data_IF_256346550111
#
_entry.id   IF_256346550111
#
_cell.length_a   1.000
_cell.length_b   1.000
_cell.length_c   1.000
_cell.angle_alpha   90.00
_cell.angle_beta   90.00
_cell.angle_gamma   90.00
#
_symmetry.space_group_name_H-M   'P 1'
#
loop_
_entity.id
_entity.type
_entity.pdbx_description
1 polymer ?
#
# COMPACT_ATOMS: atom_id res chain seq x y z
N UNK A 1 -14.41 -15.78 26.19
CA UNK A 1 -14.11 -14.18 25.75
C UNK A 1 -13.14 -13.96 25.05
N UNK A 2 -13.57 -14.51 23.47
CA UNK A 2 -13.14 -14.02 22.33
C UNK A 2 -12.57 -12.60 22.27
N UNK A 3 -11.16 -12.85 22.21
CA UNK A 3 -10.22 -11.19 21.87
C UNK A 3 -10.62 -11.74 20.34
N UNK A 4 -11.87 -10.07 20.06
CA UNK A 4 -11.47 -9.92 18.73
C UNK A 4 -10.46 -8.97 18.45
N UNK A 5 -9.82 -9.99 17.08
CA UNK A 5 -8.51 -9.56 16.48
C UNK A 5 -9.25 -9.02 15.37
N UNK A 6 -9.39 -7.81 15.60
CA UNK A 6 -10.04 -6.79 14.40
C UNK A 6 -8.94 -6.36 13.75
N UNK A 7 -7.61 -6.43 14.17
CA UNK A 7 -6.25 -6.50 13.47
C UNK A 7 -5.49 -7.21 12.08
N UNK A 8 -6.24 -8.56 12.43
CA UNK A 8 -5.53 -9.50 11.93
C UNK A 8 -5.79 -9.93 10.00
N UNK A 9 -6.62 -9.17 9.31
CA UNK A 9 -6.75 -9.76 8.07
C UNK A 9 -6.70 -8.65 6.60
N UNK A 10 -7.57 -7.45 6.57
CA UNK A 10 -7.37 -6.60 5.73
C UNK A 10 -6.81 -5.15 6.15
N UNK A 11 -6.28 -4.93 7.00
CA UNK A 11 -6.06 -3.32 7.59
C UNK A 11 -4.85 -2.84 7.01
N UNK A 12 -4.26 -3.61 6.35
CA UNK A 12 -2.57 -3.30 6.00
C UNK A 12 -2.70 -1.71 5.04
N UNK A 13 -3.48 -1.86 4.53
CA UNK A 13 -3.38 -0.32 3.36
C UNK A 13 -3.95 0.48 3.63
N UNK A 14 -5.09 0.49 4.58
CA UNK A 14 -6.08 1.74 4.85
C UNK A 14 -5.81 2.14 6.44
N UNK A 15 -5.28 1.50 7.22
CA UNK A 15 -4.09 1.68 8.72
C UNK A 15 -2.82 2.32 8.08
N UNK A 16 -1.88 1.76 7.46
CA UNK A 16 -0.90 2.24 6.94
C UNK A 16 -0.82 4.49 6.64
N UNK A 17 -1.58 4.81 5.93
CA UNK A 17 -2.17 6.24 6.23
C UNK A 17 -2.42 6.71 7.36
N UNK A 18 -3.33 6.03 8.21
CA UNK A 18 -3.28 6.35 9.59
C UNK A 18 -2.50 6.03 10.84
N UNK A 19 -1.27 5.24 10.59
CA UNK A 19 -0.40 5.30 11.23
C UNK A 19 0.93 6.08 11.04
N UNK A 20 0.61 7.10 10.39
CA UNK A 20 1.81 7.91 9.68
C UNK A 20 1.49 8.67 11.04
N UNK A 21 0.39 9.73 11.42
CA UNK A 21 -0.40 10.47 12.22
C UNK A 21 0.26 10.22 13.88
N UNK A 22 1.02 9.49 14.37
CA UNK A 22 1.25 9.26 16.01
C UNK A 22 2.69 8.99 16.16
N UNK A 23 3.87 8.72 15.81
CA UNK A 23 4.80 7.70 16.72
C UNK A 23 5.54 9.23 17.26
N UNK A 24 5.64 8.93 18.64
CA UNK A 24 6.50 9.52 19.78
C UNK A 24 8.02 9.04 19.62
N UNK A 25 8.52 9.97 20.08
CA UNK A 25 9.90 9.24 20.39
C UNK A 25 10.17 8.35 20.97
N UNK A 26 11.14 7.08 20.88
CA UNK A 26 11.03 5.92 21.14
C UNK A 26 10.90 5.81 23.17
N UNK A 27 9.70 4.91 23.21
CA UNK A 27 9.98 4.46 24.55
C UNK A 27 10.57 3.74 24.56
N UNK A 28 11.89 3.30 25.89
CA UNK A 28 13.28 2.35 26.09
C UNK A 28 12.71 0.92 24.95
N UNK A 29 13.83 0.99 24.44
CA UNK A 29 14.45 0.13 23.31
C UNK A 29 13.66 -1.18 24.03
N UNK A 30 13.12 -2.32 23.39
CA UNK A 30 12.62 -3.47 23.27
C UNK A 30 12.62 -4.82 22.40
N UNK A 31 13.69 -5.16 22.33
CA UNK A 31 13.68 -6.54 21.12
C UNK A 31 12.52 -7.52 21.01
N UNK A 32 11.77 -7.70 22.61
CA UNK A 32 10.62 -8.63 22.67
C UNK A 32 8.82 -8.04 21.94
N UNK A 33 9.07 -7.00 21.97
CA UNK A 33 8.24 -6.03 21.76
C UNK A 33 6.83 -6.70 20.56
N UNK A 34 5.39 -6.36 20.99
CA UNK A 34 4.73 -7.75 20.68
C UNK A 34 4.18 -6.60 19.27
N UNK A 35 4.77 -5.88 18.62
CA UNK A 35 4.00 -5.27 17.34
C UNK A 35 5.46 -4.78 16.54
N UNK A 36 5.87 -4.49 15.42
CA UNK A 36 6.46 -4.53 14.37
C UNK A 36 6.07 -3.01 13.44
N UNK A 37 6.41 -2.02 13.42
CA UNK A 37 6.62 -1.07 13.08
C UNK A 37 7.69 -0.45 11.75
N UNK A 38 7.39 0.21 10.65
CA UNK A 38 8.46 0.74 9.84
C UNK A 38 9.30 1.80 11.14
N UNK A 39 10.64 1.90 10.31
CA UNK A 39 11.50 2.98 10.74
C UNK A 39 11.11 4.22 10.09
N UNK A 40 11.33 5.42 10.91
CA UNK A 40 10.76 6.85 10.42
C UNK A 40 11.11 7.05 9.03
N UNK A 41 12.44 6.74 8.25
CA UNK A 41 12.83 7.10 7.35
C UNK A 41 12.07 5.78 5.66
N UNK A 42 11.69 4.58 6.34
CA UNK A 42 11.18 4.11 5.74
C UNK A 42 9.79 3.69 5.17
N UNK A 43 9.56 3.96 3.58
CA UNK A 43 8.03 3.97 3.36
C UNK A 43 7.69 2.49 3.17
N UNK A 44 6.06 2.26 3.53
CA UNK A 44 5.44 1.27 3.41
C UNK A 44 5.65 0.66 1.60
N UNK A 45 5.56 1.21 0.65
CA UNK A 45 5.89 0.86 -0.32
C UNK A 45 7.03 1.45 -0.67
N UNK A 46 7.91 1.05 -1.38
CA UNK A 46 9.80 1.68 -1.89
C UNK A 46 9.27 1.34 -3.38
N UNK A 47 10.08 2.05 -3.97
CA UNK A 47 10.90 1.95 -5.47
C UNK A 47 12.05 1.37 -5.17
N UNK A 48 12.07 0.26 -6.19
CA UNK A 48 13.87 -0.10 -6.45
C UNK A 48 13.32 -0.24 -7.95
N UNK A 49 14.80 -0.14 -8.43
CA UNK A 49 15.11 -0.25 -10.04
C UNK A 49 15.21 -1.79 -10.46
N UNK A 50 15.43 -2.35 -11.25
CA UNK A 50 15.88 -3.78 -11.77
C UNK A 50 17.38 -3.81 -11.55
N UNK A 51 17.58 -4.94 -11.11
CA UNK A 51 19.32 -5.02 -10.29
C UNK A 51 19.55 -4.37 -9.68
N UNK A 52 19.02 -3.36 -8.93
CA UNK A 52 19.47 -2.50 -7.76
C UNK A 52 18.48 -2.85 -6.46
N UNK A 53 19.24 -2.34 -5.37
CA UNK A 53 18.83 -3.07 -4.07
C UNK A 53 18.05 -2.21 -3.22
N UNK A 54 17.13 -1.98 -2.69
CA UNK A 54 16.71 -1.27 -1.19
C UNK A 54 16.46 -1.93 -0.04
N UNK A 55 17.04 -1.18 1.23
CA UNK A 55 17.28 -1.27 2.34
C UNK A 55 15.77 -0.98 2.92
N UNK A 56 15.18 -1.29 3.19
CA UNK A 56 13.73 -1.34 4.49
C UNK A 56 14.12 -1.59 5.99
N UNK A 57 14.06 -0.46 6.94
CA UNK A 57 14.39 -0.47 7.87
C UNK A 57 12.77 -0.49 8.95
N UNK A 58 13.14 -1.56 10.06
CA UNK A 58 12.11 -1.81 10.73
C UNK A 58 12.41 -1.82 12.42
N UNK A 59 11.33 -1.54 12.95
CA UNK A 59 11.33 -1.36 14.46
C UNK A 59 10.69 -2.20 15.15
N UNK A 60 10.72 -2.84 16.79
CA UNK A 60 9.62 -3.43 17.78
C UNK A 60 9.12 -2.11 17.91
N UNK A 61 8.11 -2.26 18.62
CA UNK A 61 6.69 -1.39 18.91
C UNK A 61 6.37 -1.91 20.13
N UNK A 62 5.25 -0.94 20.69
CA UNK A 62 4.97 -1.71 22.42
C UNK A 62 3.13 -2.05 21.44
N UNK A 63 2.23 -2.55 22.69
CA UNK A 63 1.25 -2.67 22.41
C UNK A 63 0.04 -1.74 22.07
N UNK A 64 0.93 -0.46 22.03
CA UNK A 64 0.00 0.78 21.43
C UNK A 64 0.46 1.49 20.43
N UNK A 65 1.16 0.61 19.15
CA UNK A 65 2.60 0.77 17.92
C UNK A 65 3.32 2.07 17.97
N UNK A 66 3.78 2.38 19.32
CA UNK A 66 4.99 3.34 19.67
C UNK A 66 6.12 2.41 19.58
N UNK A 67 7.13 3.15 18.59
CA UNK A 67 7.99 2.49 18.37
C UNK A 67 9.00 2.50 19.41
N UNK A 68 9.61 1.56 19.50
CA UNK A 68 10.82 1.00 21.05
C UNK A 68 12.26 1.18 20.72
N UNK A 69 12.18 -0.23 19.22
CA UNK A 69 13.90 -0.25 18.47
C UNK A 69 13.95 -1.27 19.46
N UNK A 70 15.08 -2.23 19.21
CA UNK A 70 16.05 -2.93 19.31
C UNK A 70 17.28 -2.92 20.07
N UNK A 71 16.93 -4.04 21.07
CA UNK A 71 17.74 -3.24 22.61
C UNK A 71 19.54 -3.28 21.66
N UNK A 72 20.16 -3.99 20.88
CA UNK A 72 21.35 -4.21 20.12
C UNK A 72 21.32 -3.82 18.72
N UNK A 73 22.28 -3.91 18.63
CA UNK A 73 22.81 -3.88 16.89
C UNK A 73 22.94 -5.65 16.59
N UNK A 74 23.07 -6.24 17.69
CA UNK A 74 22.84 -7.55 16.87
C UNK A 74 21.64 -8.33 17.31
N UNK A 75 20.74 -7.91 18.20
CA UNK A 75 19.18 -8.08 18.15
C UNK A 75 18.22 -7.64 16.43
N UNK A 76 19.14 -6.07 16.21
CA UNK A 76 18.34 -5.93 14.89
C UNK A 76 18.91 -6.18 14.18
N UNK A 77 20.21 -7.08 13.73
CA UNK A 77 20.42 -7.53 13.09
C UNK A 77 20.08 -9.09 12.22
N UNK A 78 19.39 -9.50 13.49
CA UNK A 78 19.47 -11.32 13.17
C UNK A 78 17.62 -11.49 13.79
N UNK A 79 16.62 -10.28 14.01
CA UNK A 79 15.67 -10.94 14.81
C UNK A 79 14.65 -10.56 13.90
N UNK A 80 14.84 -9.78 12.52
CA UNK A 80 13.71 -10.01 11.43
C UNK A 80 14.39 -11.17 10.22
N UNK A 81 12.99 -11.43 9.73
CA UNK A 81 12.72 -12.60 8.74
C UNK A 81 11.60 -12.16 8.03
N UNK A 82 12.07 -12.45 6.76
CA UNK A 82 11.02 -12.55 5.41
C UNK A 82 10.73 -13.70 5.93
N UNK A 83 9.01 -13.43 6.12
CA UNK A 83 8.42 -15.51 6.30
C UNK A 83 7.70 -15.72 5.01
N UNK A 84 7.22 -14.84 4.21
CA UNK A 84 6.22 -15.38 3.18
C UNK A 84 6.57 -14.01 2.34
N UNK A 85 6.70 -14.36 0.81
CA UNK A 85 6.27 -12.86 -0.06
C UNK A 85 4.69 -13.52 -1.00
N UNK A 86 3.71 -12.49 -0.33
CA UNK A 86 2.47 -12.84 -0.35
C UNK A 86 2.17 -12.25 -2.21
N UNK A 87 3.01 -12.05 -2.56
CA UNK A 87 2.64 -11.20 -3.58
C UNK A 87 3.72 -10.73 -4.41
N UNK A 88 4.08 -11.46 -6.28
CA UNK A 88 5.46 -10.63 -6.74
C UNK A 88 6.65 -11.29 -6.45
N UNK A 89 6.73 -12.15 -5.71
CA UNK A 89 7.78 -13.18 -6.02
C UNK A 89 8.64 -13.36 -6.90
N UNK A 90 7.95 -13.00 -8.12
CA UNK A 90 8.55 -13.18 -9.13
C UNK A 90 9.38 -11.85 -10.05
N UNK A 91 9.19 -10.75 -9.28
CA UNK A 91 9.79 -9.30 -9.21
C UNK A 91 11.26 -9.07 -8.21
N UNK A 92 11.38 -9.49 -7.47
CA UNK A 92 12.67 -9.91 -6.59
C UNK A 92 13.68 -11.10 -6.68
N UNK A 93 14.77 -11.06 -6.35
CA UNK A 93 15.61 -11.88 -5.84
C UNK A 93 15.52 -12.55 -4.52
N UNK A 94 14.56 -13.51 -4.19
CA UNK A 94 14.55 -14.14 -3.26
C UNK A 94 16.11 -14.70 -2.76
N UNK A 95 17.04 -14.95 -3.53
CA UNK A 95 18.00 -15.39 -2.74
C UNK A 95 19.02 -14.60 -2.59
N UNK A 96 18.77 -13.14 -2.72
CA UNK A 96 19.90 -12.10 -2.06
C UNK A 96 19.23 -11.49 -1.26
N UNK A 97 17.92 -12.22 -0.43
CA UNK A 97 17.67 -11.13 0.88
C UNK A 97 18.46 -11.29 1.82
N UNK A 98 19.25 -10.09 2.26
CA UNK A 98 20.25 -9.90 3.68
C UNK A 98 19.40 -8.82 4.86
N UNK A 99 19.86 -9.54 5.65
CA UNK A 99 19.57 -8.71 6.78
C UNK A 99 20.36 -8.12 7.78
N UNK A 100 20.04 -7.02 8.23
CA UNK A 100 21.37 -6.13 8.71
C UNK A 100 20.25 -5.25 9.88
N UNK A 101 21.15 -4.01 10.49
CA UNK A 101 20.77 -3.34 11.58
C UNK A 101 21.32 -2.05 11.04
N UNK A 102 20.61 -0.80 11.16
CA UNK A 102 21.47 0.48 11.16
C UNK A 102 21.12 1.41 12.24
N UNK A 103 21.77 2.05 12.62
CA UNK A 103 21.35 3.13 14.07
C UNK A 103 20.25 4.36 13.81
N UNK A 104 19.30 4.71 14.32
CA UNK A 104 18.44 5.39 13.64
C UNK A 104 18.74 6.66 14.56
N UNK A 105 18.43 8.02 14.27
CA UNK A 105 18.60 9.50 14.39
C UNK A 105 18.47 9.41 15.74
N UNK A 106 18.00 8.95 16.77
CA UNK A 106 17.34 9.26 18.14
C UNK A 106 19.25 8.23 19.00
N UNK A 107 19.52 7.34 17.98
CA UNK A 107 20.54 6.07 18.90
C UNK A 107 19.64 4.88 18.79
N UNK A 108 18.46 4.85 18.67
CA UNK A 108 18.44 3.42 18.78
C UNK A 108 18.64 2.18 17.75
N UNK A 109 18.28 1.11 17.63
CA UNK A 109 18.34 0.20 16.48
C UNK A 109 17.38 -0.25 15.78
N UNK A 110 17.32 -0.01 14.28
CA UNK A 110 16.01 -0.66 13.53
C UNK A 110 17.24 -2.06 12.39
N UNK A 111 16.21 -2.94 13.10
CA UNK A 111 16.54 -4.09 11.77
C UNK A 111 16.69 -3.83 10.87
N UNK A 112 17.25 -4.26 9.44
CA UNK A 112 16.57 -3.95 8.25
C UNK A 112 16.94 -5.26 7.59
N UNK A 113 15.98 -5.12 6.42
CA UNK A 113 15.83 -6.17 5.27
C UNK A 113 15.87 -5.92 3.89
N UNK A 114 17.34 -5.62 3.25
CA UNK A 114 17.71 -5.72 1.63
C UNK A 114 17.11 -6.48 1.04
N UNK A 115 16.75 -5.36 0.09
CA UNK A 115 15.70 -6.51 -1.23
C UNK A 115 16.13 -6.16 -2.62
N UNK A 116 16.55 -7.06 -3.39
CA UNK A 116 17.36 -6.80 -5.04
C UNK A 116 16.10 -7.12 -5.58
N UNK A 117 15.71 -5.79 -6.68
CA UNK A 117 14.87 -5.62 -8.22
C UNK A 117 15.28 -7.19 -9.08
N UNK A 118 14.58 -7.97 -9.61
CA UNK A 118 14.52 -9.09 -10.38
C UNK A 118 15.41 -8.38 -11.78
N UNK A 119 16.10 -8.48 -12.58
CA UNK A 119 16.35 -8.12 -13.74
C UNK A 119 15.33 -8.05 -14.90
N UNK A 120 14.67 -7.64 -15.37
CA UNK A 120 13.87 -7.98 -16.64
C UNK A 120 12.40 -7.94 -16.35
N UNK A 121 12.07 -8.00 -14.58
CA UNK A 121 10.70 -7.68 -14.52
C UNK A 121 10.28 -6.47 -13.74
N UNK A 122 9.08 -6.54 -13.66
CA UNK A 122 8.76 -5.21 -12.95
C UNK A 122 6.86 -5.82 -12.33
N UNK A 123 6.71 -4.22 -11.27
CA UNK A 123 5.77 -4.63 -10.30
C UNK A 123 5.67 -4.79 -9.33
N UNK A 124 4.86 -5.03 -8.12
CA UNK A 124 4.58 -5.00 -6.87
C UNK A 124 5.22 -6.22 -6.15
N UNK A 125 6.33 -6.18 -5.21
CA UNK A 125 5.85 -7.16 -4.43
C UNK A 125 5.71 -7.03 -2.97
N UNK A 126 5.18 -8.14 -2.02
CA UNK A 126 4.68 -7.98 -0.80
C UNK A 126 5.53 -9.09 -0.49
N UNK A 127 6.57 -8.45 1.26
CA UNK A 127 6.55 -9.11 1.76
C UNK A 127 6.29 -9.02 3.34
N UNK A 128 5.83 -10.59 3.30
CA UNK A 128 5.56 -10.76 5.57
C UNK A 128 6.94 -10.70 6.17
N UNK A 129 7.33 -9.42 6.14
CA UNK A 129 8.09 -9.70 7.80
C UNK A 129 7.80 -9.76 9.21
N UNK A 130 8.70 -10.58 10.05
CA UNK A 130 8.22 -11.29 11.03
C UNK A 130 9.26 -10.30 11.97
N UNK A 131 9.26 -10.27 13.79
CA UNK A 131 10.37 -10.04 14.44
C UNK A 131 10.55 -11.58 14.89
N UNK A 132 11.42 -12.28 14.92
CA UNK A 132 11.54 -14.06 15.34
C UNK A 132 12.22 -13.91 17.01
N UNK A 133 12.19 -12.69 17.43
CA UNK A 133 12.46 -12.40 19.06
C UNK A 133 11.80 -12.05 19.61
N UNK A 134 10.26 -11.66 18.99
CA UNK A 134 9.33 -11.21 19.50
C UNK A 134 8.68 -12.07 20.78
N UNK A 135 7.94 -12.08 21.63
CA UNK A 135 7.14 -12.97 22.33
C UNK A 135 5.66 -13.07 22.09
N UNK A 136 5.32 -12.80 20.53
CA UNK A 136 3.73 -12.33 20.11
C UNK A 136 3.66 -12.91 18.57
N UNK A 137 3.10 -13.60 18.22
CA UNK A 137 2.92 -13.64 16.71
C UNK A 137 2.13 -12.77 15.97
N UNK A 138 2.00 -11.72 16.59
CA UNK A 138 1.85 -10.33 16.10
C UNK A 138 3.22 -9.42 15.56
N UNK A 139 3.80 -9.47 15.94
CA UNK A 139 5.01 -8.67 15.63
C UNK A 139 5.49 -8.95 14.24
N UNK A 140 4.50 -8.60 12.98
CA UNK A 140 5.05 -8.72 12.04
C UNK A 140 4.44 -7.65 11.21
N UNK A 141 4.47 -7.56 9.90
CA UNK A 141 3.73 -6.47 8.89
C UNK A 141 4.49 -6.78 7.64
N UNK A 142 3.41 -6.31 6.79
CA UNK A 142 3.58 -6.65 5.07
C UNK A 142 4.13 -5.34 4.58
N UNK A 143 4.92 -5.48 4.16
CA UNK A 143 6.20 -4.23 3.10
C UNK A 143 5.67 -4.94 1.90
N UNK A 144 5.93 -3.58 1.22
CA UNK A 144 5.52 -3.64 -0.33
C UNK A 144 6.55 -3.14 -0.71
N UNK A 145 7.18 -3.43 -1.95
CA UNK A 145 8.82 -2.57 -2.69
C UNK A 145 7.88 -3.04 -3.81
N UNK A 146 8.25 -2.16 -5.32
CA UNK A 146 7.91 -1.81 -6.61
C UNK A 146 8.63 -1.88 -7.29
N UNK A 147 8.98 -2.86 -8.19
CA UNK A 147 10.17 -2.62 -9.36
C UNK A 147 9.89 -1.97 -10.55
N UNK A 148 10.49 -0.88 -10.74
CA UNK A 148 10.20 -0.06 -12.01
C UNK A 148 10.42 -0.75 -13.17
N UNK A 149 9.79 -0.70 -14.16
CA UNK A 149 10.28 -1.45 -15.91
C UNK A 149 11.52 -0.56 -16.37
N UNK A 150 12.24 -1.04 -16.81
CA UNK A 150 13.55 -0.81 -17.65
C UNK A 150 13.30 0.62 -18.47
N UNK A 151 12.24 0.20 -19.34
CA UNK A 151 11.57 1.52 -19.78
C UNK A 151 10.28 1.46 -19.87
N UNK A 152 9.53 2.58 -19.73
CA UNK A 152 7.81 3.22 -19.88
C UNK A 152 7.31 2.25 -20.05
N UNK A 153 6.29 1.72 -19.77
CA UNK A 153 5.25 1.13 -20.71
C UNK A 153 4.02 1.45 -21.36
N UNK A 154 3.64 0.72 -22.28
CA UNK A 154 3.02 1.25 -23.34
C UNK A 154 1.63 1.49 -22.23
N UNK A 155 0.84 2.76 -22.95
CA UNK A 155 -0.58 2.60 -22.19
C UNK A 155 -1.69 1.61 -22.39
N UNK A 156 -2.62 1.29 -21.80
CA UNK A 156 -3.38 0.60 -21.98
C UNK A 156 -4.87 1.27 -21.88
N UNK A 157 -6.07 0.17 -22.35
CA UNK A 157 -7.55 0.60 -22.69
C UNK A 157 -8.05 0.10 -21.23
N UNK A 158 -8.53 0.57 -20.48
CA UNK A 158 -9.32 -0.28 -19.39
C UNK A 158 -10.97 -0.34 -20.17
N UNK A 159 -11.95 -0.96 -19.27
CA UNK A 159 -13.28 -1.41 -20.09
C UNK A 159 -13.50 -0.08 -19.19
N UNK A 160 -13.49 0.12 -17.69
CA UNK A 160 -14.20 0.70 -17.37
C UNK A 160 -13.65 1.79 -15.91
N UNK A 161 -14.13 2.70 -15.62
CA UNK A 161 -13.61 3.06 -14.09
C UNK A 161 -14.71 3.53 -13.36
N UNK A 162 -14.80 3.24 -12.28
CA UNK A 162 -15.50 3.97 -11.37
C UNK A 162 -15.55 4.27 -10.24
N UNK A 163 -15.80 5.15 -9.27
CA UNK A 163 -16.07 5.77 -8.33
C UNK A 163 -17.08 6.19 -7.20
N UNK A 164 -17.31 5.49 -6.44
CA UNK A 164 -18.51 5.44 -5.66
C UNK A 164 -18.27 5.73 -4.33
N UNK A 165 -19.52 6.75 -3.77
CA UNK A 165 -19.26 6.93 -2.18
C UNK A 165 -20.60 6.14 -1.28
N UNK A 166 -20.06 4.67 -0.69
CA UNK A 166 -21.24 3.80 0.13
C UNK A 166 -21.53 4.10 1.42
N UNK A 167 -21.35 5.49 1.82
CA UNK A 167 -21.84 5.75 2.82
C UNK A 167 -23.39 6.37 3.06
N UNK A 168 -24.09 5.96 4.15
CA UNK A 168 -25.41 6.44 4.33
C UNK A 168 -25.78 7.81 3.77
N UNK A 169 -26.41 8.03 2.87
CA UNK A 169 -26.55 9.34 1.39
C UNK A 169 -25.30 9.31 1.13
N UNK A 170 -24.43 8.30 0.52
CA UNK A 170 -23.84 8.79 -0.49
C UNK A 170 -23.99 9.65 -1.76
N UNK A 171 -23.22 10.63 -2.13
CA UNK A 171 -23.56 11.50 -2.86
C UNK A 171 -22.65 11.75 -4.44
N UNK A 172 -21.51 11.23 -4.60
CA UNK A 172 -20.55 10.72 -5.29
C UNK A 172 -21.40 9.26 -6.48
N UNK A 173 -21.14 9.95 -7.42
CA UNK A 173 -21.06 8.57 -8.28
C UNK A 173 -20.49 8.99 -10.08
N UNK A 174 -18.79 8.44 -10.00
CA UNK A 174 -18.41 8.99 -11.11
C UNK A 174 -18.38 7.48 -11.96
N UNK A 175 -18.19 7.71 -13.59
CA UNK A 175 -18.04 6.74 -14.58
C UNK A 175 -17.55 6.96 -15.15
N UNK A 176 -16.38 6.34 -15.75
CA UNK A 176 -16.08 6.52 -17.33
C UNK A 176 -16.10 5.22 -18.04
N UNK A 177 -15.92 5.17 -19.44
CA UNK A 177 -15.71 3.64 -20.33
C UNK A 177 -14.69 3.95 -20.96
N UNK A 178 -13.90 2.83 -21.57
CA UNK A 178 -12.68 2.65 -22.31
C UNK A 178 -11.69 3.66 -22.32
N UNK A 179 -11.48 4.28 -21.30
CA UNK A 179 -10.31 4.91 -20.78
C UNK A 179 -9.17 4.67 -20.98
N UNK A 180 -8.50 5.70 -21.82
CA UNK A 180 -6.70 5.28 -22.34
C UNK A 180 -6.59 5.47 -20.78
N UNK A 181 -5.10 4.76 -20.06
CA UNK A 181 -4.42 4.21 -18.85
C UNK A 181 -3.03 4.40 -19.23
N UNK A 182 -2.34 5.90 -19.33
CA UNK A 182 -0.82 6.02 -19.21
C UNK A 182 -0.29 5.76 -18.18
N UNK A 183 0.92 5.38 -17.68
CA UNK A 183 1.97 5.21 -16.71
C UNK A 183 1.96 6.84 -16.13
N UNK A 184 2.17 6.97 -15.22
CA UNK A 184 2.34 8.38 -14.56
C UNK A 184 3.50 8.89 -14.73
N UNK A 185 4.34 8.56 -15.20
CA UNK A 185 5.78 8.90 -15.60
C UNK A 185 5.57 10.20 -16.84
N UNK A 186 4.26 9.80 -17.75
CA UNK A 186 3.90 10.37 -19.29
C UNK A 186 2.91 11.58 -18.70
N UNK A 187 2.61 11.73 -17.68
CA UNK A 187 1.54 12.73 -17.28
C UNK A 187 1.90 13.94 -16.08
N UNK A 188 2.27 14.84 -16.75
CA UNK A 188 2.65 15.55 -15.38
C UNK A 188 1.33 16.35 -14.49
N UNK A 189 0.33 16.10 -14.94
CA UNK A 189 -0.65 16.30 -13.97
C UNK A 189 -1.07 15.66 -13.11
N UNK A 190 -0.55 14.18 -13.45
CA UNK A 190 -1.11 13.45 -12.28
C UNK A 190 -0.64 13.14 -11.09
N UNK A 191 -1.51 13.11 -9.92
CA UNK A 191 -1.27 13.28 -8.55
C UNK A 191 -0.03 12.14 -8.34
N UNK A 192 -0.08 10.64 -8.91
CA UNK A 192 0.89 9.86 -8.80
C UNK A 192 2.24 10.48 -9.18
N UNK A 193 2.49 11.27 -10.08
CA UNK A 193 3.70 11.83 -10.36
C UNK A 193 4.70 12.23 -9.86
N UNK A 194 6.46 11.47 -10.11
CA UNK A 194 6.82 11.51 -9.05
C UNK A 194 6.67 12.22 -7.72
N UNK A 195 5.58 10.83 -6.65
CA UNK A 195 5.18 10.75 -5.72
C UNK A 195 6.20 10.14 -5.23
N UNK A 196 6.23 9.77 -4.13
CA UNK A 196 6.74 8.16 -2.85
C UNK A 196 5.48 7.64 -2.88
N UNK A 197 6.16 6.34 -2.92
CA UNK A 197 5.14 4.94 -2.64
C UNK A 197 4.40 4.90 -4.27
N UNK A 198 4.10 5.51 -5.41
CA UNK A 198 3.99 5.27 -6.91
C UNK A 198 5.18 5.15 -7.74
N UNK A 199 4.18 3.84 -8.23
CA UNK A 199 5.18 3.58 -9.73
C UNK A 199 4.51 4.70 -10.69
N UNK A 200 6.08 4.35 -11.06
CA UNK A 200 6.19 5.62 -12.56
C UNK A 200 6.19 5.37 -13.94
N UNK A 201 6.67 3.80 -13.99
CA UNK A 201 6.70 3.40 -15.62
C UNK A 201 5.98 2.57 -16.27
N UNK A 202 4.68 2.04 -15.66
CA UNK A 202 3.59 1.07 -15.92
C UNK A 202 2.09 1.87 -15.73
N UNK A 203 1.25 1.18 -16.21
CA UNK A 203 0.02 2.05 -15.47
C UNK A 203 -0.60 1.19 -14.23
N UNK A 204 -1.12 2.34 -13.43
CA UNK A 204 -1.60 1.32 -12.16
C UNK A 204 -3.05 2.00 -11.96
N UNK A 205 -4.01 0.51 -11.20
CA UNK A 205 -5.57 1.57 -10.33
C UNK A 205 -5.04 3.15 -10.62
N UNK A 206 -4.28 3.33 -9.38
CA UNK A 206 -4.71 5.15 -9.16
C UNK A 206 -4.36 5.91 -10.33
N UNK A 207 -3.28 5.27 -11.78
CA UNK A 207 -3.41 6.17 -12.91
C UNK A 207 -4.87 5.91 -13.91
N UNK A 208 -5.35 4.82 -13.68
CA UNK A 208 -6.99 4.80 -13.91
C UNK A 208 -8.07 5.71 -13.06
N UNK A 209 -7.54 6.11 -12.14
CA UNK A 209 -8.41 6.94 -11.34
C UNK A 209 -8.26 8.46 -12.04
N UNK A 210 -6.68 8.54 -12.06
CA UNK A 210 -6.33 10.00 -13.07
C UNK A 210 -7.32 9.69 -14.19
N UNK A 211 -7.23 8.92 -15.04
CA UNK A 211 -8.16 8.74 -16.44
C UNK A 211 -9.43 9.09 -16.41
N UNK A 212 -10.30 8.93 -15.31
CA UNK A 212 -11.41 9.35 -14.54
C UNK A 212 -11.71 10.50 -14.53
N UNK A 213 -10.64 11.09 -14.15
CA UNK A 213 -10.43 13.03 -12.97
C UNK A 213 -10.40 13.10 -14.20
N UNK A 214 -9.66 13.19 -15.32
CA UNK A 214 -9.45 14.15 -16.86
C UNK A 214 -11.02 13.97 -17.48
N UNK A 215 -11.12 12.67 -17.62
CA UNK A 215 -12.49 12.83 -18.05
C UNK A 215 -13.67 13.40 -17.46
N UNK A 216 -14.24 13.07 -16.53
CA UNK A 216 -15.04 13.87 -15.74
C UNK A 216 -14.87 15.15 -15.11
N UNK A 217 -13.64 15.71 -15.40
CA UNK A 217 -13.38 17.16 -14.60
C UNK A 217 -13.00 17.14 -12.89
N UNK A 218 -13.23 15.56 -12.45
CA UNK A 218 -12.40 15.29 -11.14
C UNK A 218 -11.19 16.10 -10.81
N UNK A 219 -11.35 15.94 -9.43
CA UNK A 219 -9.78 16.05 -8.83
C UNK A 219 -9.74 15.06 -7.82
N UNK A 220 -8.26 14.59 -7.35
CA UNK A 220 -8.29 13.65 -6.11
C UNK A 220 -6.53 14.47 -5.67
N UNK A 221 -6.59 14.51 -4.10
CA UNK A 221 -5.54 14.32 -3.64
C UNK A 221 -4.69 12.76 -3.11
N UNK A 222 -3.45 12.44 -3.40
CA UNK A 222 -2.82 11.58 -2.75
C UNK A 222 -1.29 11.85 -1.74
N UNK A 223 -1.62 11.06 -0.89
CA UNK A 223 -0.07 11.16 -0.17
C UNK A 223 0.27 9.42 0.19
N UNK A 224 1.62 9.61 -0.18
CA UNK A 224 2.83 8.03 -0.16
C UNK A 224 2.00 7.25 -0.82
N UNK A 225 1.01 7.39 -2.38
CA UNK A 225 0.33 6.36 -2.88
C UNK A 225 -0.63 6.12 -2.39
N UNK A 226 -1.35 6.73 -1.40
CA UNK A 226 -2.98 6.35 -0.70
C UNK A 226 -4.00 7.68 -1.27
N UNK A 227 -4.87 7.88 -1.88
CA UNK A 227 -5.75 8.59 -2.62
C UNK A 227 -6.41 9.19 -0.71
N UNK A 228 -6.17 10.02 -0.42
CA UNK A 228 -6.79 10.90 0.34
C UNK A 228 -8.44 11.66 0.67
N UNK A 229 -8.43 12.16 -0.40
CA UNK A 229 -10.31 12.28 -0.63
C UNK A 229 -10.19 12.96 -2.31
N UNK A 230 -11.13 12.76 -2.71
CA UNK A 230 -11.71 12.98 -4.30
C UNK A 230 -12.76 14.28 -4.50
N UNK A 231 -12.50 15.21 -4.60
CA UNK A 231 -13.62 16.44 -5.66
C UNK A 231 -14.46 15.74 -6.72
N UNK A 232 -15.59 15.63 -6.55
CA UNK A 232 -16.71 14.90 -7.73
C UNK A 232 -16.56 16.01 -8.86
N UNK A 233 -17.85 15.74 -9.90
CA UNK A 233 -18.04 16.53 -10.93
C UNK A 233 -18.84 17.85 -10.54
N UNK A 234 -19.52 17.47 -8.93
CA UNK A 234 -20.35 18.73 -8.83
C UNK A 234 -19.61 19.45 -7.76
N UNK A 235 -18.37 19.18 -7.52
CA UNK A 235 -17.65 19.99 -6.16
C UNK A 235 -17.75 19.42 -5.45
N UNK A 236 -18.46 18.14 -4.72
CA UNK A 236 -18.38 17.52 -3.57
C UNK A 236 -17.14 17.43 -3.35
N UNK A 237 -16.57 17.35 -2.00
CA UNK A 237 -15.40 16.34 -1.48
C UNK A 237 -15.47 15.99 -0.71
N UNK A 238 -15.25 14.69 -0.63
CA UNK A 238 -15.29 13.15 -0.06
C UNK A 238 -13.75 12.75 0.09
N UNK A 239 -12.77 12.93 1.57
CA UNK A 239 -11.97 12.86 2.13
C UNK A 239 -12.39 12.05 3.67
N UNK A 240 -10.81 11.06 3.51
CA UNK A 240 -11.01 10.56 4.78
C UNK A 240 -11.24 10.91 6.21
N UNK A 241 -11.65 10.07 6.76
CA UNK A 241 -11.63 10.34 8.46
C UNK A 241 -12.20 9.28 9.14
N UNK A 242 -11.79 9.58 10.71
CA UNK A 242 -12.15 8.50 11.47
C UNK A 242 -12.91 8.65 12.60
N UNK A 243 -13.95 7.98 13.16
CA UNK A 243 -14.86 8.19 14.04
C UNK A 243 -14.20 8.36 15.01
N UNK A 244 -14.82 8.36 16.31
CA UNK A 244 -14.64 8.58 17.55
C UNK A 244 -14.27 7.37 18.35
N UNK A 245 -14.95 6.04 17.84
CA UNK A 245 -14.86 4.83 17.69
C UNK A 245 -13.82 3.79 17.23
N UNK A 246 -12.98 4.79 16.56
CA UNK A 246 -11.69 4.58 15.82
C UNK A 246 -12.20 3.62 14.31
N UNK A 247 -13.35 4.26 14.16
CA UNK A 247 -13.66 3.38 12.48
C UNK A 247 -13.05 4.24 11.39
N UNK A 248 -12.34 3.44 10.55
CA UNK A 248 -11.67 4.84 9.56
C UNK A 248 -13.02 4.31 8.24
N UNK A 249 -12.78 5.61 7.57
CA UNK A 249 -13.70 5.65 6.70
C UNK A 249 -12.35 6.28 5.42
N UNK A 250 -12.01 6.11 4.20
CA UNK A 250 -11.29 6.17 3.47
C UNK A 250 -11.84 5.71 1.97
N UNK A 251 -11.04 5.97 0.77
CA UNK A 251 -11.11 5.03 -0.58
C UNK A 251 -10.38 4.17 -0.82
N UNK A 252 -11.25 3.15 -1.28
CA UNK A 252 -10.67 1.48 -1.20
C UNK A 252 -10.41 1.43 -2.80
N UNK A 253 -10.26 0.70 -3.44
CA UNK A 253 -9.63 -0.16 -4.46
C UNK A 253 -10.17 -1.01 -4.96
N UNK A 254 -10.66 -1.53 -6.22
CA UNK A 254 -10.80 -3.07 -6.61
C UNK A 254 -10.51 -3.37 -8.12
N UNK A 255 -9.77 -3.90 -8.54
CA UNK A 255 -9.39 -4.59 -10.31
C UNK A 255 -10.21 -5.58 -10.37
N UNK A 256 -10.73 -5.64 -11.23
CA UNK A 256 -11.87 -6.80 -11.95
C UNK A 256 -11.09 -7.11 -13.19
N UNK A 257 -10.55 -8.46 -13.18
CA UNK A 257 -9.72 -9.08 -14.46
C UNK A 257 -10.49 -10.02 -15.23
N UNK A 258 -11.11 -9.90 -16.40
CA UNK A 258 -11.53 -11.03 -16.93
C UNK A 258 -12.86 -11.82 -16.04
N UNK A 259 -13.64 -10.90 -15.17
CA UNK A 259 -14.62 -11.30 -14.59
C UNK A 259 -14.32 -11.79 -13.20
N UNK A 260 -12.97 -11.69 -12.86
CA UNK A 260 -12.39 -12.26 -11.33
C UNK A 260 -11.93 -11.22 -10.58
N UNK A 261 -11.83 -10.87 -9.51
CA UNK A 261 -11.30 -9.93 -8.75
C UNK A 261 -9.76 -10.09 -8.79
N UNK A 262 -9.10 -9.05 -8.87
CA UNK A 262 -7.57 -9.11 -8.73
C UNK A 262 -7.08 -9.67 -7.43
N UNK A 263 -6.66 -10.65 -6.88
CA UNK A 263 -6.47 -10.94 -5.60
C UNK A 263 -5.01 -10.11 -4.93
N UNK A 264 -4.20 -9.48 -5.74
CA UNK A 264 -3.41 -8.78 -5.30
C UNK A 264 -3.50 -7.06 -4.65
N UNK A 265 -4.70 -6.81 -5.49
CA UNK A 265 -5.31 -5.50 -5.11
C UNK A 265 -5.86 -5.34 -3.72
N UNK A 266 -6.16 -6.82 -3.22
CA UNK A 266 -6.22 -6.41 -1.25
C UNK A 266 -5.01 -6.36 -0.62
N UNK A 267 -3.40 -6.56 -1.48
CA UNK A 267 -2.35 -6.27 -0.47
C UNK A 267 -1.68 -5.38 -0.92
N UNK A 268 -1.45 -4.68 -1.77
CA UNK A 268 -0.64 -3.49 -2.61
C UNK A 268 -1.88 -2.22 -3.05
N UNK A 269 -0.80 -1.37 -2.80
CA UNK A 269 -1.45 0.03 -3.29
C UNK A 269 -2.04 0.26 -5.04
N UNK A 270 -2.83 0.99 -4.46
CA UNK A 270 -3.65 1.04 -6.50
C UNK A 270 -2.26 1.87 -6.90
N UNK A 271 -1.61 2.68 -6.07
CA UNK A 271 -0.56 3.16 -6.95
C UNK A 271 0.77 2.05 -7.27
N UNK A 272 0.65 1.08 -7.60
CA UNK A 272 1.75 0.32 -7.57
C UNK A 272 1.14 -1.19 -8.30
N UNK A 273 -0.51 -1.53 -8.14
CA UNK A 273 -0.94 -2.63 -8.72
C UNK A 273 -1.48 -1.96 -10.40
N UNK A 274 -0.72 -2.83 -10.93
CA UNK A 274 -0.31 -2.74 -12.63
C UNK A 274 -1.73 -3.04 -13.56
N UNK A 275 -2.60 -2.09 -14.45
CA UNK A 275 -3.84 -2.48 -14.51
C UNK A 275 -3.38 -3.15 -16.30
N UNK A 276 -4.60 -3.73 -16.79
CA UNK A 276 -4.44 -3.91 -18.27
C UNK A 276 -5.49 -3.79 -19.28
N UNK A 277 -5.19 -3.91 -20.43
CA UNK A 277 -6.38 -4.19 -21.64
C UNK A 277 -7.54 -4.73 -20.59
N UNK A 278 -8.60 -3.96 -20.74
CA UNK A 278 -10.18 -4.73 -20.53
C UNK A 278 -10.16 -4.34 -19.00
N UNK A 279 -9.61 -4.78 -18.01
CA UNK A 279 -9.78 -4.35 -16.76
C UNK A 279 -11.17 -3.54 -16.44
N UNK A 280 -11.51 -3.38 -15.46
CA UNK A 280 -12.59 -2.55 -14.99
C UNK A 280 -11.75 -2.57 -13.57
N UNK A 281 -11.87 -0.69 -13.06
CA UNK A 281 -11.19 -0.57 -11.89
C UNK A 281 -12.51 0.16 -11.39
N UNK A 282 -12.67 -0.29 -9.60
CA UNK A 282 -13.62 0.22 -9.15
C UNK A 282 -12.93 0.94 -7.75
N UNK A 283 -13.34 2.23 -7.50
CA UNK A 283 -13.23 3.13 -5.78
C UNK A 283 -14.35 2.96 -5.39
N UNK A 284 -14.24 2.96 -4.20
CA UNK A 284 -15.30 2.71 -2.97
C UNK A 284 -14.89 3.59 -1.54
N UNK A 285 -15.34 4.31 -1.15
CA UNK A 285 -15.45 5.52 -0.06
C UNK A 285 -16.35 4.79 0.88
N UNK A 286 -15.56 4.51 2.05
CA UNK A 286 -16.40 3.74 2.93
C UNK A 286 -15.27 3.19 3.70
N UNK A 287 -15.99 2.31 4.85
CA UNK A 287 -15.05 1.86 5.89
C UNK A 287 -15.01 0.19 5.02
N UNK A 288 -14.00 -0.44 4.66
CA UNK A 288 -13.05 -1.38 4.50
C UNK A 288 -14.20 -2.44 4.08
N UNK A 289 -15.06 -2.90 5.29
CA UNK A 289 -15.96 -3.86 5.33
C UNK A 289 -16.76 -3.72 4.04
N UNK A 290 -17.26 -1.67 4.33
CA UNK A 290 -18.40 -1.63 3.46
C UNK A 290 -17.82 -2.02 1.48
N UNK A 291 -16.81 -1.49 1.21
CA UNK A 291 -15.97 -1.51 0.30
C UNK A 291 -16.14 -3.57 -0.40
N UNK A 292 -15.52 -3.74 0.59
CA UNK A 292 -15.15 -5.74 0.62
C UNK A 292 -16.50 -6.01 0.09
N UNK A 293 -17.84 -5.63 0.63
CA UNK A 293 -19.51 -6.53 0.45
C UNK A 293 -19.51 -5.95 -1.22
N UNK A 294 -19.13 -4.17 -1.32
CA UNK A 294 -19.56 -4.00 -2.74
C UNK A 294 -18.87 -4.71 -3.53
N UNK A 295 -17.41 -4.86 -3.82
CA UNK A 295 -16.39 -5.22 -4.49
C UNK A 295 -17.01 -6.70 -4.82
N UNK A 296 -16.97 -7.79 -3.75
CA UNK A 296 -17.94 -8.83 -3.87
C UNK A 296 -18.95 -9.15 -4.51
N UNK A 297 -20.06 -7.94 -4.56
CA UNK A 297 -20.95 -7.78 -5.30
C UNK A 297 -20.88 -7.80 -6.97
N UNK A 298 -19.70 -7.05 -6.85
CA UNK A 298 -19.14 -6.62 -8.58
C UNK A 298 -18.99 -7.79 -9.22
N UNK A 299 -17.88 -8.45 -8.41
CA UNK A 299 -17.18 -9.66 -8.93
C UNK A 299 -17.67 -10.52 -9.16
N UNK A 300 -19.14 -11.05 -8.57
CA UNK A 300 -20.20 -12.06 -8.49
C UNK A 300 -21.17 -11.63 -10.24
N UNK A 301 -21.08 -10.49 -10.39
CA UNK A 301 -22.01 -10.05 -11.77
C UNK A 301 -21.18 -10.21 -12.50
N UNK A 302 -19.81 -9.78 -12.56
CA UNK A 302 -19.16 -9.60 -13.58
C UNK A 302 -18.82 -10.79 -14.57
#
# INVERSE_FOLDING_TARGET
MTKKNLFKKIASVALAGALTLSMALPVGAATEDPNLVVEPNTKYSTQIEAGKSVTLGLMPANAHYQRTGFDSKDDAANALKVESITVGKDKISTDALKYGAMQTDDGSWAGTVQITGKDGAYGPASLHIVNTKSTSSTANIDMTVYVEAATTQNDVTVASVEATDLTDGGSTYEYGENLTVAAADKNVNNPFKDADGSAQSYPTAGDALYSLAETNGLSFVQEDGYVQSLTDSNGTLVSWYTTEDWTYYGWNYCVIRNGEKVAEGDIVSASVLEVKNTDKVYWAFGTSKQAEEYFDMLAAAA
#
